data_IF_436059096861
#
_entry.id   IF_436059096861
#
_cell.length_a   1.000
_cell.length_b   1.000
_cell.length_c   1.000
_cell.angle_alpha   90.00
_cell.angle_beta   90.00
_cell.angle_gamma   90.00
#
_symmetry.space_group_name_H-M   'P 1'
#
loop_
_entity.id
_entity.type
_entity.pdbx_description
1 polymer ?
#
# COMPACT_ATOMS: atom_id res chain seq x y z
N UNK A 1 -4.76 -3.79 15.62
CA UNK A 1 -3.62 -3.14 14.78
C UNK A 1 -3.29 -4.63 14.01
N UNK A 2 -2.93 -3.99 12.17
CA UNK A 2 -2.84 -5.15 11.64
C UNK A 2 -1.16 -4.80 11.33
N UNK A 3 -0.29 -5.77 11.59
CA UNK A 3 1.30 -5.83 11.02
C UNK A 3 1.43 -6.18 9.28
N UNK A 4 2.55 -5.58 9.18
CA UNK A 4 2.61 -5.51 7.58
C UNK A 4 3.94 -4.94 7.61
N UNK A 5 4.76 -5.79 6.66
CA UNK A 5 6.27 -5.93 6.25
C UNK A 5 6.52 -4.91 5.11
N UNK A 6 6.74 -3.57 4.75
CA UNK A 6 7.19 -2.60 3.66
C UNK A 6 8.65 -2.58 3.64
N UNK A 7 9.15 -3.28 2.02
CA UNK A 7 10.65 -3.04 1.95
C UNK A 7 11.61 -3.74 2.82
N UNK A 8 11.05 -4.69 3.84
CA UNK A 8 11.94 -5.06 5.05
C UNK A 8 11.49 -4.41 6.56
N UNK A 9 10.90 -3.26 6.28
CA UNK A 9 10.74 -2.77 7.07
C UNK A 9 9.03 -3.02 7.64
N UNK A 10 8.72 -2.97 9.55
CA UNK A 10 7.79 -3.70 9.72
C UNK A 10 6.70 -2.30 10.25
N UNK A 11 5.56 -2.78 10.20
CA UNK A 11 4.46 -1.22 10.47
C UNK A 11 3.01 -1.97 10.54
N UNK A 12 3.16 -1.25 12.12
CA UNK A 12 0.97 -1.28 12.48
C UNK A 12 0.33 -0.37 11.55
N UNK A 13 -0.74 -0.77 11.37
CA UNK A 13 -2.03 0.23 10.73
C UNK A 13 -3.18 -0.44 11.29
N UNK A 14 -4.44 1.20 11.28
CA UNK A 14 -5.17 0.35 11.64
C UNK A 14 -5.75 -0.41 10.79
N UNK A 15 -7.12 -1.56 11.27
CA UNK A 15 -7.49 -2.39 10.22
C UNK A 15 -8.30 -1.38 8.91
N UNK A 16 -8.35 -1.95 7.68
CA UNK A 16 -8.76 -1.30 6.44
C UNK A 16 -7.96 -0.10 6.00
N UNK A 17 -6.93 0.35 6.16
CA UNK A 17 -6.00 0.87 6.17
C UNK A 17 -5.23 0.56 4.73
N UNK A 18 -5.36 1.45 3.40
CA UNK A 18 -4.56 0.92 2.46
C UNK A 18 -3.01 0.82 2.75
N UNK A 19 -2.53 0.23 1.35
CA UNK A 19 -1.34 -0.21 1.65
C UNK A 19 -0.38 1.10 1.26
N UNK A 20 -0.81 2.05 0.17
CA UNK A 20 -0.07 3.79 0.39
C UNK A 20 -0.10 4.09 1.59
N UNK A 21 -1.27 4.18 2.34
CA UNK A 21 -0.97 4.57 3.85
C UNK A 21 -0.72 4.22 5.22
N UNK A 22 -0.04 2.66 4.47
CA UNK A 22 0.98 2.16 5.18
C UNK A 22 2.69 2.29 5.13
N UNK A 23 2.56 2.94 3.73
CA UNK A 23 4.17 3.20 3.26
C UNK A 23 4.55 4.36 3.61
N UNK A 24 3.44 5.45 3.40
CA UNK A 24 3.75 6.90 3.81
C UNK A 24 3.91 7.36 5.51
N UNK A 25 3.15 6.49 6.42
CA UNK A 25 3.61 5.96 7.75
C UNK A 25 4.90 5.79 8.10
N UNK A 26 5.21 4.41 7.21
CA UNK A 26 7.28 4.53 7.13
C UNK A 26 7.76 5.61 6.43
N UNK A 27 7.38 6.55 5.93
CA UNK A 27 8.08 7.67 4.87
C UNK A 27 8.24 7.26 4.00
N UNK A 28 7.94 6.09 3.07
CA UNK A 28 8.01 5.59 1.81
C UNK A 28 7.02 6.16 1.07
N UNK A 29 7.81 6.92 0.20
CA UNK A 29 7.07 7.63 -1.30
C UNK A 29 6.31 6.99 -2.34
N UNK A 30 5.43 6.28 -2.25
CA UNK A 30 4.39 5.56 -3.59
C UNK A 30 4.34 6.60 -4.43
N UNK A 31 4.49 6.69 -5.60
CA UNK A 31 4.13 7.91 -6.76
C UNK A 31 2.58 7.73 -6.83
N UNK A 32 2.22 8.62 -7.22
CA UNK A 32 0.54 8.97 -7.45
C UNK A 32 0.04 9.98 -8.15
N UNK A 33 -0.41 9.56 -9.04
CA UNK A 33 -1.90 10.88 -9.66
C UNK A 33 -2.92 11.22 -9.13
N UNK A 34 -3.75 9.73 -9.35
CA UNK A 34 -5.12 9.86 -9.05
C UNK A 34 -5.77 10.15 -7.53
N UNK A 35 -4.35 9.83 -6.41
CA UNK A 35 -4.76 9.30 -5.27
C UNK A 35 -4.85 11.05 -4.33
N UNK A 36 -6.07 11.34 -3.83
CA UNK A 36 -5.88 12.40 -2.73
C UNK A 36 -6.64 11.92 -1.84
N UNK A 37 -6.03 12.23 -0.19
CA UNK A 37 -6.37 11.86 1.24
C UNK A 37 -7.79 11.90 1.23
N UNK A 38 -8.18 13.07 0.76
CA UNK A 38 -9.54 13.74 1.11
C UNK A 38 -10.55 13.40 -0.03
N UNK A 39 -9.80 11.97 -0.99
CA UNK A 39 -11.20 12.38 -2.39
C UNK A 39 -11.33 10.45 -2.22
N UNK A 40 -11.65 10.53 -2.85
CA UNK A 40 -12.43 8.82 -3.30
C UNK A 40 -11.33 8.14 -3.93
N UNK A 41 -11.29 6.31 -3.42
CA UNK A 41 -10.30 5.94 -4.37
C UNK A 41 -10.57 5.94 -5.84
N UNK A 42 -9.83 6.20 -6.88
CA UNK A 42 -10.26 6.34 -8.51
C UNK A 42 -9.17 5.04 -9.02
N UNK A 43 -8.46 4.44 -8.27
CA UNK A 43 -7.37 3.68 -9.02
C UNK A 43 -7.33 3.49 -10.40
N UNK A 44 -7.23 4.79 -11.36
CA UNK A 44 -7.15 4.46 -12.85
C UNK A 44 -5.76 4.75 -13.17
N UNK A 45 -5.22 5.63 -12.57
CA UNK A 45 -3.35 5.85 -12.77
C UNK A 45 -2.64 4.64 -13.73
N UNK A 46 -2.52 3.84 -11.68
CA UNK A 46 -1.63 2.86 -12.19
C UNK A 46 -0.38 3.09 -11.38
N UNK A 47 0.35 3.93 -11.05
CA UNK A 47 1.54 4.81 -11.03
C UNK A 47 2.17 4.29 -9.36
N UNK A 48 0.89 3.65 -8.91
CA UNK A 48 1.07 3.28 -7.42
C UNK A 48 0.90 1.75 -7.42
N UNK A 49 1.25 1.24 -8.33
CA UNK A 49 1.52 -0.22 -8.07
C UNK A 49 2.37 -0.67 -7.16
N UNK A 50 2.53 -2.06 -6.69
CA UNK A 50 3.18 -2.62 -5.58
C UNK A 50 3.34 -4.04 -5.43
N UNK A 51 5.01 -4.70 -5.55
CA UNK A 51 4.43 -6.12 -5.61
C UNK A 51 3.89 -6.75 -4.43
N UNK A 52 3.01 -7.44 -4.20
CA UNK A 52 2.64 -8.47 -2.45
C UNK A 52 3.36 -9.56 -2.75
N UNK A 53 3.65 -10.12 -2.10
CA UNK A 53 3.99 -11.36 -1.59
C UNK A 53 2.84 -12.57 -1.91
N UNK A 54 3.38 -13.34 -2.97
CA UNK A 54 1.70 -14.65 -3.39
C UNK A 54 1.01 -13.81 -3.97
N UNK A 55 1.37 -12.65 -4.54
CA UNK A 55 -0.28 -11.54 -5.46
C UNK A 55 0.66 -12.32 -6.97
N UNK A 56 0.08 -12.76 -8.14
CA UNK A 56 0.25 -13.30 -8.78
C UNK A 56 0.70 -11.73 -9.86
N UNK A 57 0.30 -10.90 -9.52
CA UNK A 57 0.73 -9.39 -10.15
C UNK A 57 0.56 -8.47 -9.34
N UNK A 58 1.46 -6.77 -9.74
CA UNK A 58 1.51 -5.84 -9.31
C UNK A 58 -0.38 -5.40 -8.73
N UNK A 59 -0.03 -5.05 -7.86
CA UNK A 59 -1.57 -4.05 -6.93
C UNK A 59 -1.05 -2.83 -6.60
N UNK A 60 -2.57 -2.13 -7.12
CA UNK A 60 -2.51 -0.97 -6.65
C UNK A 60 -2.89 -0.16 -5.47
N UNK A 61 -1.19 0.60 -4.82
CA UNK A 61 -1.32 0.43 -3.11
C UNK A 61 -2.40 1.32 -2.92
N UNK A 62 -2.73 2.69 -3.32
CA UNK A 62 -3.71 3.24 -2.91
C UNK A 62 -5.35 2.65 -2.96
N UNK A 63 -5.81 1.07 -3.39
CA UNK A 63 -6.69 0.35 -3.61
C UNK A 63 -6.87 -0.87 -2.91
N UNK A 64 -6.03 -1.38 -2.64
CA UNK A 64 -5.46 -2.42 -1.60
C UNK A 64 -5.38 -2.50 -0.58
N UNK A 65 -5.77 -2.97 0.43
CA UNK A 65 -6.59 -2.90 2.03
C UNK A 65 -5.23 -3.98 2.40
N UNK A 66 -4.65 -3.62 3.53
CA UNK A 66 -3.62 -4.20 4.39
C UNK A 66 -4.34 -5.90 5.41
N UNK A 67 -3.74 -6.72 4.96
CA UNK A 67 -3.95 -7.50 5.46
C UNK A 67 -2.91 -8.27 6.37
N UNK A 68 -2.58 -9.01 7.32
CA UNK A 68 -1.86 -9.49 8.25
C UNK A 68 -0.85 -10.51 7.29
N UNK A 69 0.06 -9.89 7.82
CA UNK A 69 1.57 -10.82 6.89
C UNK A 69 1.82 -10.38 5.58
N UNK A 70 1.14 -9.77 5.13
CA UNK A 70 1.70 -9.15 3.91
C UNK A 70 2.83 -8.58 3.57
N UNK A 71 3.91 -9.01 3.03
CA UNK A 71 4.90 -8.60 2.58
C UNK A 71 4.59 -7.80 1.42
N UNK A 72 5.09 -6.04 1.29
CA UNK A 72 5.21 -5.20 0.19
C UNK A 72 6.82 -5.09 -0.08
N UNK A 73 6.78 -5.61 -1.87
CA UNK A 73 7.89 -4.52 -2.07
C UNK A 73 7.45 -2.93 -2.93
N UNK A 74 8.20 -2.04 -2.69
CA UNK A 74 8.21 -0.60 -3.30
C UNK A 74 9.30 -0.94 -4.17
N UNK A 75 8.86 -0.24 -5.23
CA UNK A 75 10.11 -0.19 -6.70
C UNK A 75 10.29 0.97 -6.81
#
# INVERSE_FOLDING_TARGET
>A
MVEVEIDGQKVEVAPGSMVLQAATKLGIYIPHFCYHKKLSIAANCRMCLVDVEKAPKALPACATPVAPGMKIATA
#
